data_IF_743066228482
#
_entry.id   IF_743066228482
#
_cell.length_a   1.000
_cell.length_b   1.000
_cell.length_c   1.000
_cell.angle_alpha   90.00
_cell.angle_beta   90.00
_cell.angle_gamma   90.00
#
_symmetry.space_group_name_H-M   'P 1'
#
loop_
_entity.id
_entity.type
_entity.pdbx_description
1 polymer ?
#
# COMPACT_ATOMS: atom_id res chain seq x y z
N UNK A 1 -13.23 -3.26 11.08
CA UNK A 1 -12.47 -2.52 10.67
C UNK A 1 -13.92 -1.63 10.03
N UNK A 2 -13.54 0.13 9.61
CA UNK A 2 -14.29 0.90 8.96
C UNK A 2 -14.41 0.57 7.85
N UNK A 3 -15.41 0.07 7.25
CA UNK A 3 -15.72 0.31 5.75
C UNK A 3 -15.04 0.73 4.78
N UNK A 4 -14.76 2.25 5.08
CA UNK A 4 -14.02 3.07 4.16
C UNK A 4 -12.42 2.36 4.21
N UNK A 5 -12.37 2.17 5.36
CA UNK A 5 -10.78 1.86 5.41
C UNK A 5 -10.15 0.39 4.59
N UNK A 6 -11.14 -0.76 4.78
CA UNK A 6 -11.15 -2.06 4.06
C UNK A 6 -11.53 -1.84 2.75
N UNK A 7 -11.96 -0.98 2.30
CA UNK A 7 -12.39 -0.62 1.12
C UNK A 7 -11.34 -0.18 0.43
N UNK A 8 -10.35 1.22 0.88
CA UNK A 8 -9.10 1.47 0.59
C UNK A 8 -7.93 0.76 0.51
N UNK A 9 -8.40 -0.23 1.25
CA UNK A 9 -7.33 -1.52 1.74
C UNK A 9 -7.05 -2.44 0.64
N UNK A 10 -8.46 -3.03 0.34
CA UNK A 10 -8.39 -4.16 -0.27
C UNK A 10 -7.59 -3.90 -1.90
N UNK A 11 -7.66 -3.51 -2.70
CA UNK A 11 -6.98 -3.46 -3.63
C UNK A 11 -5.65 -3.03 -3.63
N UNK A 12 -4.97 -2.59 -2.45
CA UNK A 12 -3.62 -2.44 -2.44
C UNK A 12 -3.18 -3.81 -2.02
N UNK A 13 -4.15 -4.70 -0.76
CA UNK A 13 -3.92 -6.20 -0.63
C UNK A 13 -3.87 -7.42 -1.72
N UNK A 14 -4.58 -6.82 -2.89
CA UNK A 14 -4.49 -7.54 -4.11
C UNK A 14 -3.22 -7.34 -4.71
N UNK A 15 -2.69 -6.25 -4.64
CA UNK A 15 -1.28 -6.01 -5.75
C UNK A 15 -0.20 -6.78 -4.59
N UNK A 16 -0.33 -6.04 -3.53
CA UNK A 16 0.76 -6.78 -2.20
C UNK A 16 0.87 -8.52 -2.61
N UNK A 17 -0.40 -8.87 -2.49
CA UNK A 17 -0.23 -10.20 -2.71
C UNK A 17 0.07 -11.01 -4.18
N UNK A 18 0.81 -10.35 -5.08
CA UNK A 18 0.89 -10.51 -6.50
C UNK A 18 2.61 -11.12 -6.14
N UNK A 19 3.39 -11.51 -6.98
CA UNK A 19 4.65 -11.54 -6.99
C UNK A 19 5.35 -10.16 -6.64
N UNK A 20 5.96 -10.78 -6.10
CA UNK A 20 7.38 -9.66 -5.14
C UNK A 20 7.06 -8.81 -4.20
N UNK A 21 6.01 -9.09 -3.64
CA UNK A 21 5.16 -8.92 -2.58
C UNK A 21 5.26 -9.38 -1.51
N UNK A 22 4.70 -9.43 -0.19
CA UNK A 22 4.23 -10.35 0.87
C UNK A 22 2.97 -9.84 1.53
N UNK A 23 2.38 -11.12 2.11
CA UNK A 23 0.96 -10.99 2.81
C UNK A 23 1.62 -10.92 3.96
N UNK A 24 0.34 -9.26 4.52
CA UNK A 24 0.27 -9.49 5.88
C UNK A 24 -0.43 -10.10 6.76
N UNK A 25 -0.72 -9.97 7.90
CA UNK A 25 -1.48 -10.43 8.88
C UNK A 25 -2.04 -9.03 9.49
N UNK A 26 -3.08 -8.85 9.30
CA UNK A 26 -4.34 -7.33 9.19
C UNK A 26 -5.11 -8.12 10.33
N UNK A 27 -4.32 -7.13 11.50
CA UNK A 27 -6.07 -6.74 12.46
C UNK A 27 -6.20 -5.60 12.81
N UNK A 28 -7.70 -5.88 12.90
CA UNK A 28 -8.62 -4.40 13.01
C UNK A 28 -8.69 -4.40 14.64
N UNK A 29 -7.31 -3.62 14.97
CA UNK A 29 -7.07 -2.78 15.92
C UNK A 29 -6.52 -1.72 16.21
N UNK A 30 -7.91 -0.49 16.17
CA UNK A 30 -7.58 0.75 16.19
C UNK A 30 -6.73 1.35 16.74
N UNK A 31 -5.23 2.16 16.44
CA UNK A 31 -4.42 2.17 17.56
C UNK A 31 -4.45 4.09 17.35
N UNK A 32 -5.53 4.79 16.28
CA UNK A 32 -5.62 6.52 16.74
C UNK A 32 -6.71 6.63 17.67
N UNK A 33 -6.86 7.55 18.25
CA UNK A 33 -8.05 8.13 18.86
C UNK A 33 -8.60 9.08 18.41
N UNK A 34 -8.99 9.14 16.73
CA UNK A 34 -9.49 9.91 16.26
C UNK A 34 -10.82 9.51 15.04
N UNK A 35 -11.97 10.60 15.86
CA UNK A 35 -13.63 9.94 15.00
C UNK A 35 -13.17 10.85 13.67
N UNK A 36 -12.12 11.27 12.97
CA UNK A 36 -11.99 11.16 11.52
C UNK A 36 -10.97 10.46 10.80
N UNK A 37 -10.74 9.37 11.66
CA UNK A 37 -10.00 8.75 10.91
C UNK A 37 -10.27 7.26 11.35
N UNK A 38 -9.65 6.43 10.71
CA UNK A 38 -9.96 5.52 10.49
C UNK A 38 -8.22 4.46 10.90
N UNK A 39 -7.95 3.36 11.45
CA UNK A 39 -6.74 3.14 12.19
C UNK A 39 -7.12 1.42 11.92
N UNK A 40 -6.24 0.24 11.67
CA UNK A 40 -5.56 -1.06 11.76
C UNK A 40 -4.20 -1.20 12.00
N UNK A 41 -3.70 -2.44 11.60
CA UNK A 41 -2.50 -2.88 12.29
C UNK A 41 -2.08 -3.64 11.22
N UNK A 42 -0.92 -3.85 10.34
CA UNK A 42 -0.35 -5.05 9.56
C UNK A 42 0.79 -5.60 10.23
N UNK A 43 0.51 -6.71 10.50
CA UNK A 43 1.74 -7.54 11.53
C UNK A 43 2.76 -8.51 9.81
N UNK A 44 3.87 -8.31 10.24
CA UNK A 44 5.10 -9.68 9.46
C UNK A 44 4.48 -10.95 10.32
N UNK A 45 5.34 -11.73 9.46
CA UNK A 45 6.00 -13.06 10.18
C UNK A 45 6.61 -13.11 11.06
N UNK A 46 7.85 -12.48 11.67
CA UNK A 46 8.27 -12.09 12.35
C UNK A 46 7.80 -11.29 13.69
N UNK A 47 5.87 -10.68 13.55
CA UNK A 47 5.45 -10.22 14.90
C UNK A 47 5.54 -8.97 14.79
N UNK A 48 6.25 -8.25 13.98
CA UNK A 48 6.68 -6.72 13.90
C UNK A 48 5.50 -6.26 13.46
N UNK A 49 5.20 -5.12 13.73
CA UNK A 49 3.46 -4.58 13.42
C UNK A 49 3.69 -2.88 13.09
N UNK A 50 2.62 -2.57 12.07
CA UNK A 50 2.67 -1.23 11.91
C UNK A 50 1.68 -0.78 11.33
N UNK A 51 1.00 0.61 11.71
CA UNK A 51 0.09 1.02 12.17
C UNK A 51 0.09 1.99 10.85
N UNK A 52 -1.45 1.47 10.43
CA UNK A 52 -2.01 2.27 9.16
C UNK A 52 -3.35 2.87 9.58
N UNK A 53 -3.37 3.95 8.78
CA UNK A 53 -4.81 4.95 8.70
C UNK A 53 -5.05 5.58 7.67
N UNK A 54 -6.39 5.97 7.35
CA UNK A 54 -6.68 6.89 6.79
C UNK A 54 -7.38 7.98 7.26
N UNK A 55 -7.61 9.04 6.54
CA UNK A 55 -8.24 10.18 7.23
C UNK A 55 -9.85 10.33 6.52
N UNK A 56 -10.93 10.08 6.87
CA UNK A 56 -12.41 9.97 6.61
C UNK A 56 -12.90 11.30 5.72
N UNK A 57 -11.88 12.37 5.75
CA UNK A 57 -12.85 13.38 5.32
C UNK A 57 -11.72 13.45 3.99
N UNK A 58 -10.81 12.37 3.32
CA UNK A 58 -10.55 12.90 2.10
C UNK A 58 -11.41 11.73 1.14
N UNK A 59 -11.07 12.17 -0.42
CA UNK A 59 -11.54 11.57 -1.23
C UNK A 59 -11.33 9.87 -1.23
N UNK A 60 -11.89 9.12 -1.38
CA UNK A 60 -11.59 7.49 -1.82
C UNK A 60 -10.55 7.02 -2.22
N UNK A 61 -10.89 7.77 -3.53
CA UNK A 61 -9.19 7.92 -4.16
C UNK A 61 -7.55 8.41 -3.41
N UNK A 62 -7.77 9.77 -2.87
CA UNK A 62 -7.01 9.57 -2.02
C UNK A 62 -6.23 9.00 -0.91
N UNK A 63 -7.57 8.94 -0.07
CA UNK A 63 -6.96 7.60 1.30
C UNK A 63 -6.82 6.11 0.72
N UNK A 64 -7.16 5.54 -0.55
CA UNK A 64 -6.19 4.59 -1.29
C UNK A 64 -4.62 5.59 -1.50
N UNK A 65 -4.38 6.19 -1.88
CA UNK A 65 -3.19 6.38 -2.50
C UNK A 65 -2.48 6.85 -0.78
N UNK A 66 -2.64 7.80 -0.04
CA UNK A 66 -2.21 7.72 1.08
C UNK A 66 -1.74 6.30 2.27
N UNK A 67 -3.07 5.21 2.12
CA UNK A 67 -2.76 3.81 2.71
C UNK A 67 -1.74 3.16 1.55
N UNK A 68 -1.67 3.45 -0.13
CA UNK A 68 -0.50 3.19 -0.30
C UNK A 68 0.70 3.52 0.03
N UNK A 69 1.04 3.99 0.37
CA UNK A 69 2.21 4.76 0.79
C UNK A 69 2.82 4.14 1.77
N UNK A 70 1.80 4.35 2.98
CA UNK A 70 2.13 3.41 4.46
C UNK A 70 2.31 2.25 4.21
N UNK A 71 1.17 1.29 3.19
CA UNK A 71 1.58 -0.33 3.06
C UNK A 71 2.97 -0.74 2.35
N UNK A 72 3.60 0.62 1.26
CA UNK A 72 4.61 0.47 0.94
C UNK A 72 6.05 0.57 2.36
N UNK A 73 5.80 1.63 2.74
CA UNK A 73 6.84 1.59 4.06
C UNK A 73 7.13 0.22 4.93
N UNK A 74 5.50 -0.64 5.48
CA UNK A 74 5.51 -1.77 5.86
C UNK A 74 6.08 -2.81 5.15
N UNK A 75 5.89 -2.58 3.80
CA UNK A 75 6.45 -3.87 2.58
C UNK A 75 8.10 -3.89 2.49
N UNK A 76 8.65 -2.84 2.56
CA UNK A 76 9.52 -2.46 2.68
C UNK A 76 10.73 -3.11 3.48
N UNK A 77 10.47 -3.09 4.75
CA UNK A 77 10.58 -3.94 6.37
C UNK A 77 10.43 -5.13 6.42
N UNK A 78 9.15 -5.70 5.96
CA UNK A 78 8.93 -7.11 5.87
C UNK A 78 9.60 -7.68 4.91
N UNK A 79 9.84 -7.02 3.78
CA UNK A 79 10.70 -7.86 2.26
C UNK A 79 12.13 -7.95 3.11
N UNK A 80 12.77 -6.64 3.48
CA UNK A 80 14.02 -6.60 4.26
C UNK A 80 13.98 -7.92 5.17
N UNK A 81 12.98 -8.44 6.46
CA UNK A 81 13.29 -9.11 7.03
C UNK A 81 13.55 -10.57 6.44
N UNK A 82 12.60 -10.81 5.14
CA UNK A 82 12.92 -11.98 4.64
C UNK A 82 13.67 -11.99 3.70
N UNK A 83 14.70 -11.16 3.69
CA UNK A 83 15.80 -11.33 2.34
C UNK A 83 15.94 -10.97 0.82
N UNK A 84 14.34 -10.56 0.70
CA UNK A 84 13.47 -10.45 -0.39
C UNK A 84 14.17 -8.97 -1.05
N UNK A 85 13.69 -8.84 -2.30
CA UNK A 85 14.15 -7.26 -3.01
C UNK A 85 12.78 -5.87 -2.15
N UNK A 86 13.72 -5.14 -1.94
CA UNK A 86 12.86 -4.40 -1.12
C UNK A 86 12.06 -3.19 -1.79
N UNK A 87 12.01 -3.33 -2.99
CA UNK A 87 11.38 -1.79 -4.07
C UNK A 87 10.14 -1.87 -4.69
N UNK A 88 9.43 -3.11 -3.56
CA UNK A 88 7.83 -3.21 -3.91
C UNK A 88 6.80 -2.08 -3.94
N UNK A 89 5.87 -1.68 -4.76
CA UNK A 89 5.72 -2.93 -5.89
C UNK A 89 6.94 -2.64 -7.44
N UNK A 90 7.43 -3.45 -8.05
CA UNK A 90 8.70 -3.23 -8.91
C UNK A 90 8.74 -2.65 -10.17
N UNK A 91 9.14 -1.62 -10.33
CA UNK A 91 9.14 -0.74 -11.65
C UNK A 91 8.90 -2.05 -12.79
N UNK A 92 8.12 -1.97 -13.70
CA UNK A 92 8.39 -2.75 -14.83
C UNK A 92 9.95 -2.26 -15.96
N UNK A 93 9.84 -0.94 -15.61
CA UNK A 93 10.71 -0.11 -16.40
C UNK A 93 12.25 -0.11 -15.96
N UNK A 94 12.06 -0.24 -14.61
CA UNK A 94 13.29 -0.35 -13.83
C UNK A 94 13.30 -1.51 -12.50
N UNK A 95 12.95 -2.68 -12.76
CA UNK A 95 12.95 -3.56 -11.92
C UNK A 95 13.77 -3.79 -10.74
N UNK A 96 15.06 -3.18 -10.46
CA UNK A 96 15.91 -3.60 -10.05
C UNK A 96 16.34 -2.11 -8.92
N UNK A 97 15.95 -0.93 -9.78
CA UNK A 97 16.08 0.31 -8.90
C UNK A 97 15.12 0.73 -8.31
N UNK A 98 13.71 0.92 -8.21
CA UNK A 98 12.81 2.08 -7.62
C UNK A 98 11.60 1.03 -7.61
N UNK A 99 10.57 1.55 -6.59
CA UNK A 99 9.54 0.87 -6.40
C UNK A 99 8.64 1.82 -7.25
N UNK A 100 7.85 1.36 -7.85
CA UNK A 100 6.33 2.26 -8.42
C UNK A 100 5.69 2.88 -7.07
N UNK A 101 5.29 4.47 -7.19
CA UNK A 101 4.97 5.07 -6.29
C UNK A 101 3.32 5.69 -6.31
N UNK A 102 2.23 5.31 -5.33
CA UNK A 102 1.09 5.73 -5.81
C UNK A 102 0.87 7.35 -5.92
N UNK A 103 -0.16 7.92 -6.33
CA UNK A 103 -0.26 8.77 -6.98
C UNK A 103 -1.65 9.24 -7.82
N UNK A 104 -2.39 10.11 -7.20
CA UNK A 104 -3.77 10.90 -7.58
C UNK A 104 -3.12 11.10 -9.23
N UNK A 105 -4.17 10.88 -9.97
CA UNK A 105 -3.75 11.34 -11.75
C UNK A 105 -5.49 10.90 -12.15
N UNK A 106 -5.73 12.09 -12.92
CA UNK A 106 -7.47 12.69 -13.24
C UNK A 106 -8.41 11.79 -12.29
N UNK A 107 -8.25 11.69 -10.96
CA UNK A 107 -9.45 11.22 -10.22
C UNK A 107 -9.42 9.21 -10.14
N UNK A 108 -8.02 9.15 -10.09
CA UNK A 108 -7.79 7.40 -10.37
C UNK A 108 -6.66 7.30 -9.39
N UNK A 109 -6.75 6.47 -8.44
CA UNK A 109 -5.31 6.00 -7.79
C UNK A 109 -4.60 5.05 -8.76
N UNK A 110 -3.06 5.24 -8.79
CA UNK A 110 -2.32 4.65 -9.82
C UNK A 110 -1.41 4.21 -9.49
N UNK A 111 -0.30 3.35 -9.60
CA UNK A 111 1.06 2.98 -9.39
C UNK A 111 1.53 3.66 -10.76
N UNK A 112 2.81 4.55 -10.06
CA UNK A 112 3.46 5.43 -11.41
C UNK A 112 4.67 4.81 -11.45
N UNK A 113 5.60 5.00 -12.43
CA UNK A 113 6.79 5.13 -12.56
C UNK A 113 7.30 6.36 -11.93
N UNK A 114 8.33 6.54 -10.84
CA UNK A 114 8.88 8.15 -10.60
C UNK A 114 9.79 8.83 -11.10
N UNK A 115 10.48 8.03 -12.06
CA UNK A 115 11.43 8.10 -13.29
C UNK A 115 10.92 9.24 -14.65
N UNK A 116 10.26 8.15 -14.80
CA UNK A 116 9.46 8.42 -16.18
C UNK A 116 8.15 9.33 -16.18
N UNK A 117 7.42 9.25 -14.66
CA UNK A 117 6.27 10.13 -14.89
C UNK A 117 4.66 9.24 -15.12
N UNK A 118 5.38 7.82 -16.08
CA UNK A 118 4.33 7.04 -16.50
C UNK A 118 3.69 6.40 -15.87
N UNK A 119 2.19 6.26 -15.91
CA UNK A 119 0.67 5.38 -14.97
C UNK A 119 1.26 4.46 -15.71
N UNK A 120 1.75 2.93 -14.70
CA UNK A 120 2.29 1.75 -14.89
C UNK A 120 0.69 0.92 -15.04
N UNK A 121 -0.10 1.24 -13.82
CA UNK A 121 -1.45 0.22 -13.85
C UNK A 121 -2.32 1.24 -12.80
N UNK A 122 -3.69 1.05 -12.58
CA UNK A 122 -4.44 1.21 -11.26
C UNK A 122 -4.48 0.32 -10.00
N UNK A 123 -4.18 1.35 -8.60
CA UNK A 123 -3.67 0.39 -7.91
C UNK A 123 -5.62 -0.89 -8.03
N UNK A 124 -4.74 -1.77 -7.22
CA UNK A 124 -5.52 -3.51 -7.46
C UNK A 124 -5.72 -4.09 -8.75
N UNK A 125 -4.73 -3.87 -9.37
CA UNK A 125 -4.11 -3.99 -11.37
C UNK A 125 -3.59 -4.68 -11.63
N UNK A 126 -2.24 -4.46 -10.56
CA UNK A 126 -0.86 -5.04 -10.91
C UNK A 126 -0.53 -6.37 -11.26
N UNK A 127 -0.45 -6.57 -12.51
CA UNK A 127 0.22 -7.33 -13.52
C UNK A 127 -1.31 -8.15 -13.78
N UNK A 128 -1.96 -7.58 -13.98
CA UNK A 128 -3.65 -8.08 -14.95
C UNK A 128 -3.27 -7.52 -16.22
#
# INVERSE_FOLDING_TARGET
MERELAAALEPILSDLGKPGGVQPDLRDEPWRDDPQAASAFLYASDGSGHGISIDLGLSAVKQIVTLADQVQDWAVEALWSLGHATNWPPCPQHPESHPLTAVVRADRAVWACPTAGTDISEIGTLGG
#
